data_IF_039492758646
#
_entry.id   IF_039492758646
#
_cell.length_a   1.000
_cell.length_b   1.000
_cell.length_c   1.000
_cell.angle_alpha   90.00
_cell.angle_beta   90.00
_cell.angle_gamma   90.00
#
_symmetry.space_group_name_H-M   'P 1'
#
loop_
_entity.id
_entity.type
_entity.pdbx_description
1 polymer ?
#
# COMPACT_ATOMS: atom_id res chain seq x y z
N UNK A 1 -9.10 -23.91 -30.97
CA UNK A 1 -9.34 -24.15 -29.55
C UNK A 1 -9.89 -25.26 -28.86
N UNK A 2 -9.50 -25.74 -28.13
CA UNK A 2 -10.32 -27.18 -27.55
C UNK A 2 -11.11 -26.74 -26.06
N UNK A 3 -12.07 -27.41 -26.33
CA UNK A 3 -13.52 -26.55 -25.63
C UNK A 3 -14.40 -27.49 -24.77
N UNK A 4 -14.71 -27.20 -23.44
CA UNK A 4 -15.40 -28.27 -22.74
C UNK A 4 -16.39 -28.88 -23.49
N UNK A 5 -17.09 -28.48 -24.51
CA UNK A 5 -17.99 -29.59 -25.66
C UNK A 5 -17.12 -30.52 -26.34
N UNK A 6 -16.10 -30.60 -26.60
CA UNK A 6 -14.76 -31.46 -26.83
C UNK A 6 -14.80 -32.34 -25.93
N UNK A 7 -14.64 -31.95 -24.70
CA UNK A 7 -14.16 -32.66 -23.55
C UNK A 7 -15.27 -33.62 -23.47
N UNK A 8 -16.53 -32.96 -23.42
CA UNK A 8 -17.98 -33.83 -23.38
C UNK A 8 -18.23 -35.03 -24.36
N UNK A 9 -17.76 -34.58 -25.80
CA UNK A 9 -17.90 -35.46 -26.75
C UNK A 9 -17.08 -36.98 -26.52
N UNK A 10 -15.77 -36.15 -26.68
CA UNK A 10 -15.05 -37.67 -25.83
C UNK A 10 -14.84 -38.58 -24.72
N UNK A 11 -15.68 -37.95 -23.95
CA UNK A 11 -16.18 -38.60 -22.49
C UNK A 11 -17.65 -38.94 -22.34
N UNK A 12 -18.50 -39.06 -23.73
CA UNK A 12 -19.51 -39.56 -23.25
C UNK A 12 -20.60 -38.81 -22.71
N UNK A 13 -20.52 -37.60 -22.20
CA UNK A 13 -21.56 -36.41 -21.12
C UNK A 13 -21.69 -35.43 -21.46
N UNK A 14 -22.64 -35.20 -21.22
CA UNK A 14 -23.23 -33.42 -21.34
C UNK A 14 -21.88 -32.63 -20.97
N UNK A 15 -21.84 -31.24 -21.61
CA UNK A 15 -21.14 -30.20 -21.35
C UNK A 15 -21.16 -29.58 -19.58
N UNK A 16 -22.97 -29.71 -19.19
CA UNK A 16 -22.46 -29.53 -17.76
C UNK A 16 -22.23 -30.30 -16.67
N UNK A 17 -21.98 -31.90 -17.21
CA UNK A 17 -21.52 -32.94 -16.70
C UNK A 17 -19.91 -32.73 -16.57
N UNK A 18 -19.79 -32.20 -17.48
CA UNK A 18 -17.96 -32.14 -17.57
C UNK A 18 -17.74 -31.00 -16.59
N UNK A 19 -18.16 -30.07 -16.70
CA UNK A 19 -17.73 -28.62 -15.64
C UNK A 19 -17.94 -29.14 -14.32
N UNK A 20 -18.67 -29.68 -14.09
CA UNK A 20 -19.26 -30.71 -12.56
C UNK A 20 -17.97 -31.13 -12.22
N UNK A 21 -17.64 -32.40 -12.82
CA UNK A 21 -16.87 -33.42 -12.95
C UNK A 21 -15.31 -32.45 -12.33
N UNK A 22 -15.17 -31.79 -13.43
CA UNK A 22 -13.56 -30.79 -13.13
C UNK A 22 -13.84 -30.35 -12.40
N UNK A 23 -14.67 -29.83 -11.41
CA UNK A 23 -14.92 -28.97 -10.42
C UNK A 23 -14.74 -30.02 -9.06
N UNK A 24 -15.17 -31.13 -8.56
CA UNK A 24 -14.77 -31.79 -7.61
C UNK A 24 -16.44 -31.99 -7.56
N UNK A 25 -17.72 -32.09 -8.37
CA UNK A 25 -18.81 -31.82 -7.36
C UNK A 25 -19.17 -33.52 -7.03
N UNK A 26 -19.66 -33.71 -5.73
CA UNK A 26 -19.81 -34.78 -5.43
C UNK A 26 -21.26 -35.61 -6.14
N UNK A 27 -22.25 -34.87 -6.53
CA UNK A 27 -23.14 -35.37 -7.52
C UNK A 27 -22.69 -36.04 -8.63
N UNK A 28 -21.40 -35.70 -9.23
CA UNK A 28 -20.67 -36.65 -10.35
C UNK A 28 -19.91 -38.11 -9.57
N UNK A 29 -20.75 -38.85 -10.28
CA UNK A 29 -19.87 -40.54 -9.66
C UNK A 29 -18.50 -40.28 -10.40
N UNK A 30 -17.22 -41.36 -9.01
CA UNK A 30 -16.18 -41.15 -9.32
C UNK A 30 -16.16 -41.80 -10.40
N UNK A 31 -16.73 -42.82 -11.38
CA UNK A 31 -16.14 -43.49 -12.86
C UNK A 31 -16.66 -42.64 -13.68
N UNK A 32 -17.34 -41.42 -13.57
CA UNK A 32 -17.59 -40.43 -14.42
C UNK A 32 -16.81 -39.03 -14.51
N UNK A 33 -15.89 -38.93 -13.20
CA UNK A 33 -15.00 -38.20 -12.62
C UNK A 33 -13.61 -38.45 -13.69
N UNK A 34 -13.35 -39.88 -13.58
CA UNK A 34 -12.20 -39.69 -13.94
C UNK A 34 -12.36 -40.40 -15.55
N UNK A 35 -13.67 -40.64 -16.28
CA UNK A 35 -13.45 -40.51 -17.58
C UNK A 35 -13.69 -39.09 -18.25
N UNK A 36 -14.23 -38.24 -17.43
CA UNK A 36 -13.68 -36.95 -17.72
C UNK A 36 -12.68 -36.40 -17.79
N UNK A 37 -11.57 -36.57 -16.53
CA UNK A 37 -10.39 -35.96 -16.60
C UNK A 37 -9.60 -36.78 -17.07
N UNK A 38 -9.90 -37.98 -17.97
CA UNK A 38 -8.45 -38.64 -19.05
C UNK A 38 -8.95 -37.99 -20.29
N UNK A 39 -10.44 -37.96 -20.56
CA UNK A 39 -10.94 -36.79 -21.75
C UNK A 39 -9.92 -35.67 -21.61
N UNK A 40 -10.33 -34.82 -21.16
CA UNK A 40 -9.94 -33.73 -20.84
C UNK A 40 -7.85 -33.89 -20.93
N UNK A 41 -7.07 -34.50 -20.06
CA UNK A 41 -5.88 -34.76 -20.38
C UNK A 41 -5.82 -35.20 -21.87
N UNK A 42 -5.71 -36.45 -22.19
CA UNK A 42 -5.96 -36.71 -23.70
C UNK A 42 -5.77 -35.69 -24.99
N UNK A 43 -7.03 -34.74 -24.37
CA UNK A 43 -7.29 -33.10 -25.65
C UNK A 43 -6.46 -32.10 -24.95
N UNK A 44 -5.32 -32.49 -23.87
CA UNK A 44 -4.53 -30.99 -23.27
C UNK A 44 -5.37 -29.89 -22.96
N UNK A 45 -6.95 -30.54 -22.91
CA UNK A 45 -7.76 -29.38 -21.98
C UNK A 45 -7.68 -28.74 -20.51
N UNK A 46 -7.47 -27.55 -20.53
CA UNK A 46 -6.97 -26.87 -19.38
C UNK A 46 -8.79 -25.96 -19.42
N UNK A 47 -9.66 -25.97 -18.24
CA UNK A 47 -10.62 -25.09 -18.21
C UNK A 47 -10.30 -23.86 -18.36
N UNK A 48 -11.74 -23.26 -18.98
CA UNK A 48 -11.34 -21.49 -18.91
C UNK A 48 -11.92 -21.04 -17.67
N UNK A 49 -10.81 -19.92 -17.09
CA UNK A 49 -11.38 -19.34 -15.87
C UNK A 49 -12.48 -18.45 -16.25
N UNK A 50 -12.48 -18.06 -17.50
CA UNK A 50 -13.38 -16.65 -18.54
C UNK A 50 -14.48 -17.72 -18.14
N UNK A 51 -14.83 -18.66 -18.47
CA UNK A 51 -15.95 -19.34 -18.35
C UNK A 51 -16.99 -20.15 -17.35
N UNK A 52 -15.89 -20.35 -16.33
CA UNK A 52 -15.78 -20.58 -14.91
C UNK A 52 -16.37 -18.86 -13.92
N UNK A 53 -16.13 -18.18 -14.38
CA UNK A 53 -16.39 -16.66 -13.67
C UNK A 53 -17.67 -16.36 -14.30
N UNK A 54 -17.80 -16.57 -15.48
CA UNK A 54 -19.28 -16.29 -16.23
C UNK A 54 -20.99 -16.98 -15.72
N UNK A 55 -20.40 -18.02 -15.08
CA UNK A 55 -21.37 -19.22 -14.57
C UNK A 55 -21.59 -19.05 -13.17
N UNK A 56 -19.89 -18.72 -12.47
CA UNK A 56 -20.49 -18.19 -10.94
C UNK A 56 -20.77 -17.00 -10.31
N UNK A 57 -20.21 -15.83 -11.15
CA UNK A 57 -19.96 -14.38 -11.42
C UNK A 57 -18.84 -14.09 -10.10
N UNK A 58 -17.90 -15.54 -9.51
CA UNK A 58 -17.03 -14.80 -9.20
C UNK A 58 -15.54 -14.90 -9.75
N UNK A 59 -14.51 -14.01 -9.83
CA UNK A 59 -13.16 -14.14 -10.68
C UNK A 59 -12.38 -14.58 -10.09
N UNK A 60 -12.42 -15.02 -8.34
CA UNK A 60 -11.18 -15.09 -7.71
C UNK A 60 -9.88 -13.67 -7.88
N UNK A 61 -10.42 -12.82 -8.75
CA UNK A 61 -9.64 -11.60 -8.48
C UNK A 61 -9.65 -10.51 -7.86
N UNK A 62 -8.61 -9.54 -7.04
CA UNK A 62 -8.60 -8.98 -6.29
C UNK A 62 -7.35 -7.69 -6.80
N UNK A 63 -7.99 -6.43 -7.58
CA UNK A 63 -7.78 -5.03 -8.15
C UNK A 63 -6.72 -4.52 -6.68
N UNK A 64 -5.08 -4.37 -6.89
CA UNK A 64 -4.65 -3.49 -6.38
C UNK A 64 -3.79 -2.23 -6.68
N UNK A 65 -4.45 -1.22 -6.14
CA UNK A 65 -4.01 0.01 -6.84
C UNK A 65 -2.97 0.91 -6.47
N UNK A 66 -2.16 1.18 -6.98
CA UNK A 66 -0.80 1.62 -6.78
C UNK A 66 -0.05 2.71 -7.57
N UNK A 67 0.83 3.82 -7.27
CA UNK A 67 1.34 5.02 -8.31
C UNK A 67 2.11 4.34 -8.97
N UNK A 68 3.16 3.87 -7.87
CA UNK A 68 4.45 3.88 -8.93
C UNK A 68 5.39 2.55 -8.27
N UNK A 69 5.18 1.55 -9.14
CA UNK A 69 6.31 0.76 -9.27
C UNK A 69 7.92 0.81 -8.43
N UNK A 70 7.90 1.79 -9.10
CA UNK A 70 9.67 2.00 -9.13
C UNK A 70 9.95 2.25 -7.19
N UNK A 71 9.00 2.87 -6.79
CA UNK A 71 8.87 3.36 -5.34
C UNK A 71 9.21 1.92 -4.18
N UNK A 72 10.66 2.01 -3.73
CA UNK A 72 10.95 0.83 -2.97
C UNK A 72 9.70 0.13 -1.78
N UNK A 73 8.98 1.36 -1.04
CA UNK A 73 7.92 1.15 -0.34
C UNK A 73 7.09 -0.20 -0.34
N UNK A 74 6.71 0.32 -2.01
CA UNK A 74 5.42 -0.78 -2.48
C UNK A 74 5.44 -2.25 -2.71
N UNK A 75 6.80 -2.81 -3.14
CA UNK A 75 7.41 -4.06 -2.94
C UNK A 75 7.45 -4.66 -1.12
N UNK A 76 7.31 -4.12 -0.31
CA UNK A 76 7.13 -4.67 0.75
C UNK A 76 5.58 -4.67 1.35
N UNK A 77 4.85 -3.96 0.59
CA UNK A 77 3.01 -4.18 0.75
C UNK A 77 2.87 -4.96 0.02
N UNK A 78 3.24 -5.27 -0.97
CA UNK A 78 2.96 -6.11 -2.41
C UNK A 78 2.91 -7.04 -2.43
N UNK A 79 4.04 -8.07 -1.92
CA UNK A 79 4.32 -9.17 -1.24
C UNK A 79 3.61 -9.72 -0.57
N UNK A 80 3.35 -9.62 0.82
CA UNK A 80 2.82 -9.94 2.04
C UNK A 80 1.07 -9.89 1.98
N UNK A 81 0.95 -8.83 0.80
CA UNK A 81 -0.35 -8.48 0.59
C UNK A 81 -0.79 -9.99 -0.55
N UNK A 82 0.14 -10.24 -1.55
CA UNK A 82 -0.02 -11.07 -2.32
C UNK A 82 -0.39 -12.50 -1.17
N UNK A 83 1.07 -12.93 -0.79
CA UNK A 83 0.70 -13.92 0.05
C UNK A 83 -0.83 -14.48 0.43
N UNK A 84 -1.39 -13.26 1.36
CA UNK A 84 -1.97 -13.51 2.24
C UNK A 84 -3.53 -13.32 0.81
N UNK A 85 -3.87 -12.98 0.30
CA UNK A 85 -4.64 -13.04 -0.44
C UNK A 85 -4.58 -15.08 -2.07
N UNK A 86 -3.52 -14.79 -2.06
CA UNK A 86 -3.28 -16.29 -2.27
C UNK A 86 -3.80 -17.41 -1.44
N UNK A 87 -3.41 -17.44 -0.11
CA UNK A 87 -3.90 -18.09 0.68
C UNK A 87 -5.55 -18.35 0.71
N UNK A 88 -6.40 -17.28 0.67
CA UNK A 88 -7.26 -17.38 0.61
C UNK A 88 -7.87 -17.85 -0.58
N UNK A 89 -7.18 -18.00 -2.04
CA UNK A 89 -7.47 -18.61 -3.40
C UNK A 89 -7.97 -17.63 -3.97
N UNK A 90 -7.02 -16.44 -3.59
CA UNK A 90 -7.51 -14.90 -4.83
C UNK A 90 -6.25 -14.49 -5.71
N UNK A 91 -6.05 -14.34 -6.55
CA UNK A 91 -5.20 -14.14 -7.63
C UNK A 91 -5.05 -12.25 -7.40
N UNK A 92 -4.09 -11.40 -6.82
CA UNK A 92 -4.09 -10.50 -7.32
C UNK A 92 -3.69 -9.66 -8.61
N UNK A 93 -4.32 -8.85 -9.16
CA UNK A 93 -3.88 -8.14 -10.29
C UNK A 93 -3.34 -6.39 -9.78
N UNK A 94 -2.39 -5.92 -10.41
CA UNK A 94 -1.96 -4.48 -10.31
C UNK A 94 -2.11 -3.57 -11.09
N UNK A 95 -3.09 -2.33 -10.56
CA UNK A 95 -3.05 -1.45 -11.52
C UNK A 95 -2.20 -0.40 -11.29
N UNK A 96 -1.81 0.31 -11.43
CA UNK A 96 -0.65 1.50 -11.61
C UNK A 96 -1.65 2.25 -12.13
N UNK A 97 -1.77 3.61 -11.30
CA UNK A 97 -2.56 4.82 -12.00
C UNK A 97 -1.32 6.00 -11.05
N UNK A 98 -1.33 6.66 -12.37
CA UNK A 98 -0.27 8.50 -11.58
C UNK A 98 -1.42 9.61 -11.31
N UNK A 99 -2.44 9.10 -11.87
CA UNK A 99 -3.26 10.29 -11.30
C UNK A 99 -4.73 9.70 -11.24
N UNK A 100 -5.55 10.55 -10.95
CA UNK A 100 -6.87 9.71 -10.81
C UNK A 100 -7.77 10.33 -12.31
N UNK A 101 -7.36 9.40 -13.31
CA UNK A 101 -8.06 9.59 -14.44
C UNK A 101 -9.11 8.28 -14.43
N UNK A 102 -10.36 8.64 -15.61
CA UNK A 102 -11.42 7.78 -15.66
C UNK A 102 -11.23 6.77 -16.79
N UNK A 103 -10.02 6.56 -16.97
CA UNK A 103 -9.43 5.53 -17.71
C UNK A 103 -9.36 4.02 -17.07
N UNK A 104 -8.55 4.38 -15.43
CA UNK A 104 -8.30 3.45 -14.20
C UNK A 104 -9.57 2.84 -13.68
N UNK A 105 -10.36 3.73 -13.35
CA UNK A 105 -11.31 3.63 -13.08
C UNK A 105 -12.52 2.82 -13.58
N UNK A 106 -12.41 2.85 -15.05
CA UNK A 106 -13.30 1.60 -15.65
C UNK A 106 -12.76 0.69 -16.09
N UNK A 107 -11.06 0.38 -16.15
CA UNK A 107 -10.98 -0.73 -16.10
C UNK A 107 -10.99 -2.09 -14.79
N UNK A 108 -11.32 -1.15 -13.41
CA UNK A 108 -11.43 -1.56 -12.19
C UNK A 108 -12.94 -2.16 -12.30
N UNK A 109 -13.98 -1.39 -13.39
CA UNK A 109 -15.20 -1.27 -13.31
C UNK A 109 -15.97 -2.41 -14.21
N UNK A 110 -14.98 -3.55 -15.09
CA UNK A 110 -15.72 -4.38 -15.90
C UNK A 110 -16.24 -5.34 -15.29
N UNK A 111 -16.15 -5.63 -14.14
CA UNK A 111 -16.85 -7.00 -13.65
C UNK A 111 -14.97 -8.07 -13.27
N UNK A 112 -14.36 -7.58 -14.24
CA UNK A 112 -13.37 -8.63 -13.92
C UNK A 112 -12.76 -9.05 -12.60
N UNK A 113 -12.81 -8.17 -11.45
CA UNK A 113 -12.09 -8.72 -10.27
C UNK A 113 -13.33 -8.71 -9.12
N UNK A 114 -13.42 -9.33 -8.22
CA UNK A 114 -14.08 -9.54 -7.28
C UNK A 114 -13.99 -8.15 -5.71
N UNK A 115 -13.26 -7.68 -5.86
CA UNK A 115 -12.72 -6.77 -5.05
C UNK A 115 -11.53 -5.41 -5.12
N UNK A 116 -11.47 -4.76 -4.41
CA UNK A 116 -10.04 -4.06 -4.23
C UNK A 116 -9.06 -3.43 -3.45
N UNK A 117 -8.16 -3.32 -3.32
CA UNK A 117 -7.27 -2.81 -2.54
C UNK A 117 -6.62 -1.32 -2.86
N UNK A 118 -7.28 -0.50 -2.05
CA UNK A 118 -6.50 0.92 -2.35
C UNK A 118 -5.10 1.55 -1.87
N UNK A 119 -4.18 1.19 -2.22
CA UNK A 119 -3.02 1.47 -1.83
C UNK A 119 -2.64 3.13 -1.69
N UNK A 120 -3.42 4.26 -2.32
CA UNK A 120 -2.90 5.23 -3.15
C UNK A 120 -3.76 6.12 -3.28
N UNK A 121 -4.74 6.29 -1.96
CA UNK A 121 -6.39 6.80 -1.95
C UNK A 121 -5.71 8.36 -1.44
N UNK A 122 -6.31 9.46 -2.38
CA UNK A 122 -5.79 10.89 -2.12
C UNK A 122 -7.38 11.08 -1.31
N UNK A 123 -7.61 11.96 0.13
CA UNK A 123 -8.41 12.71 0.78
C UNK A 123 -9.51 13.02 -0.03
N UNK A 124 -9.27 14.12 -1.56
CA UNK A 124 -10.54 13.95 -2.77
C UNK A 124 -11.14 13.03 -3.36
N UNK A 125 -10.44 11.57 -3.20
CA UNK A 125 -10.84 10.66 -4.31
C UNK A 125 -11.98 10.67 -4.49
N UNK A 126 -12.90 10.23 -5.78
CA UNK A 126 -13.99 9.84 -6.06
C UNK A 126 -13.67 8.51 -6.35
N UNK A 127 -12.64 7.53 -6.21
CA UNK A 127 -12.86 6.06 -6.73
C UNK A 127 -13.66 5.14 -5.44
N UNK A 128 -13.46 5.63 -4.19
CA UNK A 128 -14.15 4.86 -3.48
C UNK A 128 -15.81 5.16 -3.60
N UNK A 129 -16.44 6.24 -4.14
CA UNK A 129 -17.27 6.52 -4.28
C UNK A 129 -17.94 5.49 -5.98
N UNK A 130 -17.47 5.52 -6.44
CA UNK A 130 -17.78 4.89 -8.21
C UNK A 130 -17.81 2.98 -7.29
N UNK A 131 -16.83 3.08 -7.22
CA UNK A 131 -16.83 1.38 -6.49
C UNK A 131 -17.72 1.11 -5.59
N UNK A 132 -18.06 1.93 -4.46
CA UNK A 132 -19.13 1.66 -3.80
C UNK A 132 -20.75 1.35 -4.28
N UNK A 133 -20.60 2.43 -5.44
CA UNK A 133 -22.18 2.48 -6.06
C UNK A 133 -22.45 1.51 -7.79
N UNK A 134 -20.93 0.67 -7.32
CA UNK A 134 -21.08 -0.59 -8.00
C UNK A 134 -21.09 -1.59 -7.46
N UNK A 135 -21.17 -1.57 -6.34
CA UNK A 135 -21.13 -2.57 -5.12
C UNK A 135 -19.60 -3.70 -5.47
N UNK A 136 -18.63 -2.90 -5.61
CA UNK A 136 -17.76 -3.66 -5.28
C UNK A 136 -16.92 -3.34 -4.41
N UNK A 137 -16.69 -3.97 -3.55
CA UNK A 137 -15.62 -4.31 -2.04
C UNK A 137 -14.81 -3.78 -2.08
N UNK A 138 -14.23 -2.68 -1.45
CA UNK A 138 -12.72 -2.56 -1.46
C UNK A 138 -12.15 -2.47 0.17
N UNK A 139 -11.16 -2.14 0.45
CA UNK A 139 -10.39 -1.75 1.18
C UNK A 139 -9.19 -0.40 1.45
N UNK A 140 -8.78 -0.24 2.30
CA UNK A 140 -7.88 0.96 2.13
C UNK A 140 -7.02 0.34 2.80
N UNK A 141 -5.69 1.04 2.48
CA UNK A 141 -4.06 -0.11 2.51
C UNK A 141 -3.09 1.17 2.70
N UNK A 142 -2.75 1.63 3.46
CA UNK A 142 -1.87 2.57 4.56
C UNK A 142 -2.42 4.14 4.27
N UNK A 143 -3.47 4.30 3.48
CA UNK A 143 -3.89 5.93 3.13
C UNK A 143 -5.51 5.92 2.81
N UNK A 144 -6.14 6.60 3.64
CA UNK A 144 -7.48 7.15 3.45
C UNK A 144 -7.86 7.97 2.45
N UNK A 145 -9.28 7.71 1.69
CA UNK A 145 -10.22 8.93 1.19
C UNK A 145 -10.64 9.47 2.06
N UNK A 146 -10.86 10.71 2.65
CA UNK A 146 -11.72 11.40 3.06
C UNK A 146 -13.39 11.02 2.98
N UNK A 147 -14.24 11.14 4.19
CA UNK A 147 -15.38 11.38 4.14
C UNK A 147 -16.48 10.04 4.16
N UNK A 148 -16.16 8.87 4.38
CA UNK A 148 -16.89 7.42 4.31
C UNK A 148 -16.28 6.26 4.77
N UNK A 149 -17.34 6.07 6.18
CA UNK A 149 -16.69 4.63 7.07
C UNK A 149 -16.29 3.69 5.74
N UNK A 150 -15.02 2.83 5.84
CA UNK A 150 -14.51 1.77 4.95
C UNK A 150 -13.91 1.00 5.65
N UNK A 151 -13.40 -0.02 5.17
CA UNK A 151 -12.46 -1.27 5.65
C UNK A 151 -11.14 -0.76 5.66
N UNK A 152 -10.25 -0.42 6.82
CA UNK A 152 -9.13 0.29 6.32
C UNK A 152 -7.42 -0.45 7.08
N UNK A 153 -6.48 -0.38 6.58
CA UNK A 153 -5.58 -0.84 7.25
C UNK A 153 -4.68 -0.13 7.08
N UNK A 154 -4.58 1.12 8.44
CA UNK A 154 -3.95 2.50 8.05
C UNK A 154 -3.16 2.56 9.45
N UNK A 155 -1.54 3.29 9.57
CA UNK A 155 -1.01 3.46 10.86
C UNK A 155 -1.26 5.00 11.77
N UNK A 156 -1.04 4.81 12.36
CA UNK A 156 -1.39 6.26 13.19
C UNK A 156 0.09 7.18 13.19
N UNK A 157 -0.80 7.53 11.70
CA UNK A 157 0.65 8.88 11.10
C UNK A 157 0.75 9.98 12.20
N UNK A 158 -0.35 10.31 13.02
CA UNK A 158 -0.16 11.86 13.68
C UNK A 158 0.66 11.43 14.96
N UNK A 159 0.76 10.03 15.84
CA UNK A 159 1.79 9.96 16.32
C UNK A 159 2.85 9.82 16.28
N UNK A 160 2.75 9.00 15.03
CA UNK A 160 4.01 8.92 14.40
C UNK A 160 5.25 10.39 13.97
N UNK A 161 4.51 11.00 13.67
CA UNK A 161 4.62 12.57 13.67
C UNK A 161 5.48 13.41 14.93
N UNK A 162 4.70 12.57 15.78
CA UNK A 162 5.25 13.28 17.46
C UNK A 162 6.16 12.96 17.80
N UNK A 163 6.28 11.41 17.86
CA UNK A 163 7.23 10.74 18.29
C UNK A 163 8.45 11.44 17.82
N UNK A 164 8.77 11.77 16.83
CA UNK A 164 9.80 12.01 15.96
C UNK A 164 9.98 13.95 16.56
N UNK A 165 8.78 14.52 16.56
CA UNK A 165 9.08 15.23 17.35
C UNK A 165 9.13 15.85 18.60
N UNK A 166 9.09 14.97 19.33
CA UNK A 166 9.18 14.70 21.04
C UNK A 166 11.22 14.08 21.03
N UNK A 167 11.52 13.31 20.26
CA UNK A 167 12.77 12.92 19.87
C UNK A 167 13.50 14.01 19.64
N UNK A 168 13.72 14.90 19.04
CA UNK A 168 14.44 16.22 17.86
C UNK A 168 14.67 17.03 19.36
N UNK A 169 13.41 17.09 20.41
CA UNK A 169 13.10 18.09 21.15
C UNK A 169 13.69 17.96 22.30
N UNK A 170 13.70 16.74 22.75
CA UNK A 170 14.51 15.70 23.86
C UNK A 170 16.68 16.31 23.21
N UNK A 171 16.61 15.43 22.09
CA UNK A 171 17.86 15.71 21.61
C UNK A 171 18.21 16.86 21.81
N UNK A 172 17.62 18.37 21.92
CA UNK A 172 18.28 20.06 22.15
C UNK A 172 17.94 20.26 21.14
N UNK A 173 17.50 19.86 19.67
CA UNK A 173 17.30 21.14 18.31
C UNK A 173 16.31 21.45 18.51
N UNK A 174 16.68 22.56 18.25
CA UNK A 174 15.28 23.99 18.29
C UNK A 174 15.31 24.23 16.51
N UNK A 175 16.71 24.39 15.65
CA UNK A 175 16.33 24.67 14.41
C UNK A 175 16.18 23.48 13.22
N UNK A 176 15.05 23.17 13.44
CA UNK A 176 14.28 22.19 12.81
C UNK A 176 13.88 22.39 11.04
N UNK A 177 13.52 21.58 10.41
CA UNK A 177 13.34 21.30 9.02
C UNK A 177 12.28 20.38 8.71
N UNK A 178 11.07 20.40 7.94
CA UNK A 178 10.37 19.17 7.60
C UNK A 178 10.40 18.88 5.78
N UNK A 179 10.74 17.98 5.57
CA UNK A 179 10.27 17.58 3.85
C UNK A 179 9.65 16.30 3.78
N UNK A 180 8.36 17.04 3.81
CA UNK A 180 6.78 16.31 3.89
C UNK A 180 6.23 15.60 2.71
N UNK A 181 5.60 14.80 2.59
CA UNK A 181 4.73 13.84 1.41
C UNK A 181 3.64 14.97 1.08
N UNK A 182 2.69 14.74 -0.15
CA UNK A 182 1.99 15.28 -0.72
C UNK A 182 0.94 15.96 0.45
N UNK A 183 0.04 17.27 0.91
CA UNK A 183 -0.58 17.62 1.50
C UNK A 183 -2.05 17.03 1.10
N UNK A 184 -2.56 16.11 0.11
CA UNK A 184 -3.47 16.01 -0.29
C UNK A 184 -3.87 14.26 -0.25
N UNK A 185 -2.59 13.85 0.28
CA UNK A 185 -2.84 12.51 0.96
C UNK A 185 -2.91 12.82 2.86
N UNK A 186 -3.55 11.35 3.34
CA UNK A 186 -3.63 11.35 4.56
C UNK A 186 -2.70 11.16 5.45
N UNK A 187 -1.38 10.57 5.21
CA UNK A 187 0.02 10.03 5.30
C UNK A 187 0.67 11.44 5.51
N UNK A 188 0.84 11.96 3.79
CA UNK A 188 1.67 13.30 4.28
C UNK A 188 0.78 14.49 5.25
N UNK A 189 -0.50 14.78 5.17
CA UNK A 189 -1.06 15.75 6.03
C UNK A 189 -0.92 15.40 7.70
N UNK A 190 -1.26 13.72 8.05
CA UNK A 190 -1.14 13.62 9.29
C UNK A 190 0.39 13.55 9.93
N UNK A 191 1.45 13.07 9.26
CA UNK A 191 2.71 12.97 9.16
C UNK A 191 2.91 14.29 10.03
N UNK A 192 2.72 15.38 9.27
CA UNK A 192 2.99 16.72 9.12
C UNK A 192 2.16 17.09 10.58
N UNK A 193 1.25 17.04 10.74
CA UNK A 193 0.47 17.73 11.57
C UNK A 193 0.88 17.18 13.09
N UNK A 194 1.02 15.90 12.99
CA UNK A 194 1.33 15.29 14.82
C UNK A 194 2.95 15.64 14.88
N UNK A 195 3.86 15.82 13.77
CA UNK A 195 4.62 16.53 13.90
C UNK A 195 5.21 18.09 14.24
N UNK A 196 4.28 19.06 13.83
CA UNK A 196 3.97 20.44 14.37
C UNK A 196 3.14 20.30 15.58
N UNK A 197 2.42 19.80 15.68
CA UNK A 197 2.00 19.53 17.19
C UNK A 197 2.95 19.13 18.24
N UNK A 198 3.76 18.16 18.24
CA UNK A 198 4.46 17.63 18.94
C UNK A 198 6.01 18.58 19.11
N UNK A 199 5.87 19.44 18.02
CA UNK A 199 7.01 20.92 18.20
C UNK A 199 6.45 21.78 19.06
N UNK A 200 5.31 21.97 18.53
CA UNK A 200 4.58 22.96 19.71
C UNK A 200 4.85 22.77 20.88
N UNK A 201 4.08 21.06 21.40
CA UNK A 201 4.27 21.39 22.82
C UNK A 201 5.57 21.45 23.55
N UNK A 202 6.34 21.21 23.00
CA UNK A 202 7.95 21.61 23.55
C UNK A 202 8.35 22.78 22.96
N UNK A 203 7.44 23.31 22.95
CA UNK A 203 7.55 25.05 22.87
C UNK A 203 8.57 25.11 21.29
N UNK A 204 8.68 24.73 20.21
CA UNK A 204 9.52 24.71 19.11
C UNK A 204 8.37 25.27 18.25
N UNK A 205 9.02 26.15 17.16
CA UNK A 205 8.50 26.50 15.87
C UNK A 205 8.47 25.90 14.45
N UNK A 206 7.60 25.37 13.68
CA UNK A 206 8.20 25.14 12.51
C UNK A 206 7.48 26.54 11.57
N UNK A 207 8.30 27.18 11.09
CA UNK A 207 8.14 27.58 10.05
C UNK A 207 7.86 27.29 8.76
N UNK A 208 7.04 28.27 7.88
CA UNK A 208 7.06 27.37 6.52
C UNK A 208 7.74 27.58 5.72
N UNK A 209 9.12 28.46 5.55
CA UNK A 209 10.20 28.43 5.18
C UNK A 209 10.98 27.48 5.33
N UNK A 210 11.02 26.72 6.06
CA UNK A 210 11.47 25.71 6.65
C UNK A 210 10.86 24.12 6.23
N UNK A 211 9.66 24.16 5.54
CA UNK A 211 8.84 23.25 4.92
C UNK A 211 8.89 22.95 3.21
N UNK A 212 9.10 21.97 2.79
CA UNK A 212 9.50 21.51 1.30
C UNK A 212 8.48 20.25 1.80
N UNK A 213 7.41 20.34 0.31
CA UNK A 213 6.45 19.14 0.14
C UNK A 213 6.42 18.48 -0.67
N UNK A 214 6.45 17.57 -1.47
CA UNK A 214 6.40 16.96 -3.02
C UNK A 214 5.80 15.14 -3.02
N UNK A 215 5.96 14.77 -3.93
CA UNK A 215 5.72 13.41 -4.13
C UNK A 215 6.51 12.42 -2.61
N UNK A 216 6.22 11.31 -2.98
CA UNK A 216 6.72 10.27 -1.52
C UNK A 216 8.41 10.03 -2.56
N UNK A 217 9.25 10.46 -2.90
CA UNK A 217 9.80 10.30 -3.97
C UNK A 217 11.49 10.70 -3.59
N UNK A 218 12.58 10.44 -4.16
CA UNK A 218 13.36 10.50 -3.88
C UNK A 218 14.15 11.74 -4.20
N UNK A 219 13.91 12.40 -5.72
CA UNK A 219 13.57 13.89 -6.04
C UNK A 219 13.23 15.15 -4.87
N UNK A 220 12.00 14.39 -4.35
CA UNK A 220 11.57 15.94 -2.91
C UNK A 220 12.71 15.91 -1.74
N UNK A 221 13.19 14.61 -1.70
CA UNK A 221 14.29 14.73 -0.46
C UNK A 221 15.49 15.20 -1.16
N UNK A 222 15.78 15.24 -1.88
CA UNK A 222 17.20 15.85 -2.50
C UNK A 222 16.91 17.49 -2.85
N UNK A 223 15.93 17.44 -3.60
CA UNK A 223 15.45 18.96 -4.02
C UNK A 223 15.64 19.64 -2.87
N UNK A 224 14.45 19.31 -1.96
CA UNK A 224 13.92 19.70 -0.57
C UNK A 224 14.92 20.55 0.10
N UNK A 225 15.82 19.25 0.52
CA UNK A 225 17.20 19.54 1.29
C UNK A 225 17.79 20.35 0.91
N UNK A 226 18.26 20.23 -0.49
CA UNK A 226 19.32 21.29 -1.18
C UNK A 226 18.78 23.04 -0.84
N UNK A 227 17.35 22.58 -1.49
CA UNK A 227 17.02 24.23 -1.04
C UNK A 227 17.01 25.18 0.53
N UNK A 228 16.44 23.75 1.17
CA UNK A 228 16.57 24.86 2.77
C UNK A 228 17.80 24.92 3.26
N UNK A 229 19.40 24.34 2.82
CA UNK A 229 20.51 24.31 3.37
C UNK A 229 20.84 25.54 2.27
N UNK A 230 19.94 25.99 1.16
CA UNK A 230 20.47 27.22 0.25
C UNK A 230 19.85 28.81 1.17
N UNK A 231 18.81 28.47 2.40
CA UNK A 231 17.90 29.17 2.72
C UNK A 231 18.73 30.22 4.08
N UNK A 232 18.34 31.08 4.35
CA UNK A 232 18.81 31.76 5.52
C UNK A 232 19.51 30.96 6.75
N UNK A 233 18.76 30.07 7.17
CA UNK A 233 19.11 29.17 8.42
C UNK A 233 19.23 27.90 8.06
N UNK A 234 20.04 27.10 9.04
CA UNK A 234 20.30 25.97 8.77
C UNK A 234 19.90 25.06 9.86
N UNK A 235 19.03 23.90 9.36
CA UNK A 235 17.98 23.35 10.07
C UNK A 235 19.42 22.23 10.65
N UNK A 236 19.57 22.19 12.25
CA UNK A 236 20.53 21.01 12.61
C UNK A 236 19.41 19.28 12.65
N UNK A 237 18.03 19.28 12.61
CA UNK A 237 17.45 18.16 12.58
C UNK A 237 16.68 18.50 11.31
N UNK A 238 16.15 17.49 10.40
CA UNK A 238 14.90 17.13 9.49
C UNK A 238 14.80 15.97 9.68
N UNK A 239 13.25 16.28 9.55
CA UNK A 239 12.37 15.06 9.48
C UNK A 239 11.50 14.99 7.89
N UNK A 240 11.85 13.66 7.22
CA UNK A 240 10.95 13.14 6.05
C UNK A 240 10.18 12.67 6.11
N UNK A 241 9.48 12.80 4.91
CA UNK A 241 7.84 12.55 5.48
C UNK A 241 7.79 11.12 5.40
N UNK A 242 8.89 10.41 4.52
CA UNK A 242 9.09 8.85 4.46
C UNK A 242 10.81 8.66 4.37
N UNK A 243 10.68 7.42 4.45
CA UNK A 243 12.39 7.00 4.00
C UNK A 243 13.12 7.27 2.86
N UNK A 244 11.95 7.06 1.50
CA UNK A 244 12.46 7.44 -0.05
C UNK A 244 12.96 8.89 0.04
N UNK A 245 11.97 9.82 0.88
CA UNK A 245 12.67 11.93 0.99
C UNK A 245 13.71 11.17 1.39
N UNK A 246 14.06 10.61 3.08
CA UNK A 246 14.82 10.84 3.80
C UNK A 246 16.14 9.99 2.92
N UNK A 247 16.33 9.25 2.13
CA UNK A 247 17.04 9.05 1.49
C UNK A 247 17.86 9.54 0.24
N UNK A 248 16.86 10.57 -0.40
CA UNK A 248 17.19 11.63 -1.15
C UNK A 248 18.15 12.62 -0.68
N UNK A 249 17.45 13.19 0.89
CA UNK A 249 17.82 14.38 1.63
C UNK A 249 19.41 14.00 1.71
N UNK A 250 19.46 12.41 2.41
CA UNK A 250 20.92 12.05 2.68
C UNK A 250 21.26 12.13 1.41
N UNK A 251 21.35 11.96 0.72
CA UNK A 251 22.37 12.14 -0.66
C UNK A 251 22.50 13.97 -1.38
N UNK A 252 21.51 14.50 -0.65
CA UNK A 252 21.97 15.86 -0.88
C UNK A 252 22.67 16.73 0.37
N UNK A 253 22.65 15.78 1.50
CA UNK A 253 23.54 16.56 2.37
C UNK A 253 25.03 16.17 2.05
N UNK A 254 25.41 14.95 1.55
CA UNK A 254 26.60 14.31 1.18
C UNK A 254 27.07 15.17 0.03
N UNK A 255 26.28 15.37 -0.90
CA UNK A 255 26.34 16.38 -2.18
C UNK A 255 27.21 17.59 -1.57
N UNK A 256 26.24 18.05 -0.56
CA UNK A 256 26.79 19.84 -0.41
C UNK A 256 27.60 19.74 1.08
N UNK A 257 28.32 18.59 1.29
CA UNK A 257 29.31 18.71 1.94
C UNK A 257 29.04 18.24 3.74
N UNK A 258 27.30 18.00 3.76
CA UNK A 258 26.95 17.74 5.26
C UNK A 258 27.05 16.50 5.74
N UNK A 259 27.32 16.38 7.00
CA UNK A 259 27.74 15.12 7.32
C UNK A 259 26.58 15.03 8.33
N UNK A 260 26.23 13.67 8.20
CA UNK A 260 25.23 13.21 9.27
C UNK A 260 25.53 11.80 9.87
N UNK A 261 25.69 11.99 11.29
CA UNK A 261 24.65 12.97 11.87
C UNK A 261 25.13 14.49 12.76
N UNK A 262 26.75 14.39 12.03
CA UNK A 262 27.74 15.32 13.19
C UNK A 262 27.02 16.82 13.12
N UNK A 263 26.47 17.30 12.03
CA UNK A 263 25.87 18.46 11.26
C UNK A 263 24.61 18.97 11.19
N UNK A 264 23.77 17.58 11.05
CA UNK A 264 22.44 17.28 10.31
C UNK A 264 22.03 16.39 11.35
N UNK A 265 20.90 15.87 11.99
CA UNK A 265 20.41 14.84 12.37
C UNK A 265 18.88 14.57 11.22
N UNK A 266 18.88 13.34 10.80
CA UNK A 266 17.89 13.06 9.77
C UNK A 266 17.14 11.91 10.09
N UNK A 267 16.04 12.08 10.49
CA UNK A 267 14.82 11.31 10.42
C UNK A 267 13.76 10.59 9.40
N UNK A 268 13.68 9.49 9.62
CA UNK A 268 12.40 9.30 8.44
C UNK A 268 11.11 8.58 8.53
N UNK A 269 10.51 7.69 7.95
CA UNK A 269 9.37 6.93 8.36
C UNK A 269 9.06 6.02 7.05
N UNK A 270 8.47 4.44 8.06
CA UNK A 270 8.18 3.60 7.41
C UNK A 270 9.20 2.54 7.53
N UNK A 271 10.06 2.77 7.94
CA UNK A 271 11.12 1.73 8.48
C UNK A 271 11.28 0.82 6.94
N UNK A 272 11.60 0.76 5.87
CA UNK A 272 11.76 0.20 4.68
C UNK A 272 13.21 -0.60 4.88
N UNK A 273 13.42 -1.70 4.45
CA UNK A 273 14.60 -2.25 4.31
C UNK A 273 15.61 -1.96 3.94
N UNK A 274 15.81 -0.43 3.55
CA UNK A 274 16.84 0.04 2.64
C UNK A 274 17.42 1.01 4.26
N UNK A 275 16.47 1.34 4.60
CA UNK A 275 16.95 1.92 5.77
C UNK A 275 17.88 1.89 6.59
N UNK A 276 17.54 0.40 6.89
CA UNK A 276 18.65 -0.78 7.90
C UNK A 276 20.19 -1.03 7.65
N UNK A 277 20.18 -0.26 5.77
CA UNK A 277 21.22 -1.02 5.08
C UNK A 277 22.46 -0.27 5.88
N UNK A 278 23.63 -0.15 5.69
CA UNK A 278 24.80 0.03 6.49
C UNK A 278 25.10 1.32 6.15
N UNK A 279 24.74 1.31 4.84
CA UNK A 279 25.46 2.60 4.00
C UNK A 279 24.25 3.93 4.32
N UNK A 280 23.43 3.75 4.65
CA UNK A 280 22.31 4.42 5.27
C UNK A 280 22.08 4.96 6.85
N UNK A 281 22.14 2.98 7.56
CA UNK A 281 21.32 3.61 8.89
C UNK A 281 20.55 4.50 9.46
N UNK A 282 19.24 4.72 8.72
CA UNK A 282 18.43 5.70 8.68
C UNK A 282 17.57 5.38 10.27
N UNK A 283 17.48 6.41 10.97
CA UNK A 283 16.93 6.43 12.17
C UNK A 283 15.23 6.42 11.54
N UNK A 284 14.35 6.06 11.94
CA UNK A 284 13.26 6.11 11.02
C UNK A 284 11.42 5.86 12.01
N UNK A 285 10.57 5.92 11.53
CA UNK A 285 9.29 5.46 12.62
C UNK A 285 9.01 4.69 11.38
N UNK A 286 8.95 3.19 12.71
CA UNK A 286 8.43 1.62 12.15
C UNK A 286 7.20 1.49 12.67
N UNK A 287 6.69 0.40 11.83
CA UNK A 287 5.24 -0.12 11.63
C UNK A 287 5.68 -1.27 11.02
N UNK A 288 4.73 -2.50 11.49
CA UNK A 288 4.94 -3.71 10.12
C UNK A 288 4.46 -3.37 9.23
N UNK A 289 4.78 -3.15 8.00
CA UNK A 289 4.49 -3.03 7.07
C UNK A 289 3.63 -4.48 6.48
N UNK A 290 3.93 -5.83 6.47
CA UNK A 290 3.78 -7.05 6.34
C UNK A 290 2.41 -7.42 6.82
N UNK A 291 2.66 -7.28 8.20
CA UNK A 291 0.74 -6.89 9.14
C UNK A 291 0.04 -6.06 8.74
N UNK A 292 0.38 -5.11 8.43
CA UNK A 292 -0.59 -3.74 7.38
C UNK A 292 -1.04 -4.13 6.52
N UNK A 293 -0.77 -4.83 5.41
CA UNK A 293 -0.78 -5.66 4.05
C UNK A 293 -1.52 -6.91 4.24
N UNK A 294 -1.43 -7.55 5.24
CA UNK A 294 -2.39 -8.92 5.46
C UNK A 294 -3.42 -8.57 5.86
N UNK A 295 -3.53 -7.29 6.67
CA UNK A 295 -4.62 -6.93 7.49
C UNK A 295 -6.31 -6.44 6.61
N UNK A 296 -5.18 -5.66 5.65
CA UNK A 296 -5.83 -5.15 4.45
C UNK A 296 -6.38 -6.25 3.32
N UNK A 297 -6.05 -7.38 3.32
CA UNK A 297 -6.11 -8.61 3.06
C UNK A 297 -7.27 -9.72 3.50
N UNK A 298 -7.27 -9.74 4.48
CA UNK A 298 -8.02 -10.41 5.80
C UNK A 298 -9.40 -9.33 5.80
N UNK A 299 -9.42 -7.90 5.75
CA UNK A 299 -10.40 -7.28 5.95
C UNK A 299 -11.25 -7.65 4.39
N UNK A 300 -10.49 -7.22 3.14
CA UNK A 300 -11.24 -7.35 2.37
C UNK A 300 -11.93 -8.73 1.87
N UNK A 301 -11.39 -9.76 1.57
CA UNK A 301 -11.90 -11.10 1.71
C UNK A 301 -13.01 -11.37 2.61
N UNK A 302 -12.98 -11.10 4.30
CA UNK A 302 -13.91 -11.10 4.97
C UNK A 302 -15.08 -9.87 3.70
N UNK A 303 -15.29 -8.93 3.71
CA UNK A 303 -15.97 -8.45 2.64
C UNK A 303 -16.57 -9.25 2.03
N UNK A 304 -15.76 -9.64 1.20
CA UNK A 304 -16.10 -10.14 -0.26
C UNK A 304 -17.10 -11.93 0.14
N UNK A 305 -16.70 -12.85 1.27
CA UNK A 305 -17.11 -13.73 1.82
C UNK A 305 -18.36 -13.90 2.24
N UNK A 306 -18.56 -12.49 2.97
CA UNK A 306 -19.69 -12.19 3.99
C UNK A 306 -20.76 -12.18 3.16
N UNK A 307 -21.93 -12.75 3.43
CA UNK A 307 -23.24 -13.36 3.43
C UNK A 307 -24.31 -11.90 3.75
N UNK A 308 -23.71 -11.31 4.25
CA UNK A 308 -24.14 -9.89 5.56
C UNK A 308 -23.29 -8.71 5.04
N UNK A 309 -24.01 -7.82 4.67
CA UNK A 309 -22.85 -6.48 4.72
C UNK A 309 -22.42 -6.00 6.12
N UNK A 310 -20.80 -6.78 6.40
CA UNK A 310 -20.37 -6.15 7.48
C UNK A 310 -19.92 -4.61 8.10
N UNK A 311 -20.27 -4.24 9.19
CA UNK A 311 -19.82 -3.14 9.34
C UNK A 311 -18.46 -2.80 9.71
N UNK A 312 -17.97 -1.61 8.08
CA UNK A 312 -16.84 -1.27 8.28
C UNK A 312 -15.47 -1.46 9.35
N UNK A 313 -14.43 -2.36 9.42
CA UNK A 313 -13.61 -2.18 10.38
C UNK A 313 -12.32 -1.20 9.89
N UNK A 314 -11.63 -0.41 10.92
CA UNK A 314 -10.71 0.25 10.80
C UNK A 314 -9.57 0.06 11.93
N UNK A 315 -8.16 -0.53 11.19
CA UNK A 315 -7.42 -1.63 11.70
C UNK A 315 -6.45 -0.32 11.88
N UNK A 316 -5.89 0.40 13.72
CA UNK A 316 -4.87 1.36 13.52
C UNK A 316 -3.81 0.76 13.97
N UNK A 317 -2.49 0.76 13.35
CA UNK A 317 -1.33 0.02 13.79
C UNK A 317 -0.59 1.33 14.44
N UNK A 318 0.01 0.88 15.77
CA UNK A 318 0.78 2.02 16.11
C UNK A 318 2.14 2.16 15.68
N UNK A 319 2.79 3.12 15.20
CA UNK A 319 4.06 3.14 15.27
C UNK A 319 5.35 3.37 16.41
N UNK A 320 6.53 3.14 16.08
CA UNK A 320 7.55 2.92 17.03
C UNK A 320 8.59 3.91 16.35
N UNK A 321 9.32 4.74 17.09
CA UNK A 321 11.14 4.96 16.66
C UNK A 321 11.59 4.01 16.69
N UNK A 322 12.42 3.73 15.37
CA UNK A 322 13.62 3.82 15.45
C UNK A 322 15.12 4.23 15.03
N UNK A 323 16.02 4.24 16.17
CA UNK A 323 16.85 5.11 16.11
C UNK A 323 17.98 4.16 15.51
N UNK A 324 18.97 4.81 14.46
CA UNK A 324 19.89 4.32 14.10
C UNK A 324 21.36 5.77 13.93
N UNK A 325 22.42 5.34 12.97
CA UNK A 325 23.60 6.15 12.74
C UNK A 325 23.45 7.61 12.16
N UNK A 326 22.06 7.94 11.64
CA UNK A 326 21.70 9.32 11.18
C UNK A 326 20.82 10.51 12.48
N UNK A 327 21.17 10.01 13.60
CA UNK A 327 20.95 11.28 14.68
C UNK A 327 21.11 10.91 15.81
N UNK A 328 21.99 11.94 16.48
CA UNK A 328 22.52 12.84 17.43
C UNK A 328 21.87 14.16 17.70
N UNK A 329 22.55 13.86 19.57
CA UNK A 329 22.21 15.15 20.38
C UNK A 329 23.30 16.14 20.03
N UNK A 330 22.24 17.85 20.40
CA UNK A 330 23.14 18.51 19.58
C UNK A 330 23.67 19.43 20.80
#
# INVERSE_FOLDING_TARGET
>A
MITSRDVARLAGVSQPTVSRALRGDQRVSEATRERVQRAADALNYVPSETGRSLSTRVTKRIGVVVTDLTNPFYPHLIGPLHDELEQHGYRMMLFTERSETAVASQRLLDRSIDGVVLATATIGSRLPDDLQRRELPFVFLNREAGGRPADAAVVDNELGGRLVARELAELGHRDIAHIGGPAETTTGREREMGFRLGLSEAGIGLPEESVRRGPFDFDTGYRGLTEILAGPTRPTAVFCGNDVIAIGAFNAARAHGVRIPEDLTLIGFDDIPMAAWEAFGLSTVHYDLGELAQEAARLLVRRIESDDDPEPRRTLFTPELVLRATHAAR
#
